data_IF_141748152775
#
_entry.id   IF_141748152775
#
_cell.length_a   1.000
_cell.length_b   1.000
_cell.length_c   1.000
_cell.angle_alpha   90.00
_cell.angle_beta   90.00
_cell.angle_gamma   90.00
#
_symmetry.space_group_name_H-M   'P 1'
#
loop_
_entity.id
_entity.type
_entity.pdbx_description
1 polymer ?
#
# COMPACT_ATOMS: atom_id res chain seq x y z
N UNK A 1 -39.26 -14.79 38.69
CA UNK A 1 -39.97 -13.80 37.65
C UNK A 1 -38.95 -12.57 37.15
N UNK A 2 -38.61 -11.52 38.16
CA UNK A 2 -37.31 -10.40 37.92
C UNK A 2 -36.43 -10.45 37.35
N UNK A 3 -35.57 -12.09 37.64
CA UNK A 3 -34.30 -12.18 37.25
C UNK A 3 -34.17 -12.68 35.97
N UNK A 4 -35.41 -12.97 35.62
CA UNK A 4 -35.29 -13.56 33.81
C UNK A 4 -35.50 -12.17 32.73
N UNK A 5 -36.32 -11.54 33.43
CA UNK A 5 -36.48 -9.72 32.56
C UNK A 5 -35.50 -9.13 32.83
N UNK A 6 -34.54 -8.90 33.74
CA UNK A 6 -33.00 -8.54 33.91
C UNK A 6 -32.34 -9.23 32.61
N UNK A 7 -32.31 -10.12 32.60
CA UNK A 7 -31.23 -10.94 31.94
C UNK A 7 -31.70 -10.58 30.34
N UNK A 8 -32.97 -10.61 30.00
CA UNK A 8 -33.48 -10.34 28.27
C UNK A 8 -33.24 -8.45 28.36
N UNK A 9 -33.58 -7.55 29.29
CA UNK A 9 -33.01 -6.56 29.42
C UNK A 9 -31.74 -5.87 29.16
N UNK A 10 -30.57 -7.11 29.30
CA UNK A 10 -29.31 -6.24 29.35
C UNK A 10 -28.66 -7.08 28.38
N UNK A 11 -29.65 -8.33 27.88
CA UNK A 11 -29.01 -8.96 26.52
C UNK A 11 -28.78 -7.82 24.96
N UNK A 12 -29.86 -6.82 24.66
CA UNK A 12 -29.01 -6.38 23.68
C UNK A 12 -28.23 -5.25 23.57
N UNK A 13 -27.26 -5.10 25.06
CA UNK A 13 -26.15 -3.99 25.12
C UNK A 13 -25.47 -5.40 24.95
N UNK A 14 -25.03 -6.73 24.93
CA UNK A 14 -24.02 -7.25 24.61
C UNK A 14 -23.72 -7.50 23.50
N UNK A 15 -25.21 -7.18 22.37
CA UNK A 15 -25.02 -7.73 21.07
C UNK A 15 -24.37 -6.50 20.39
N UNK A 16 -24.40 -5.12 20.75
CA UNK A 16 -23.53 -3.90 20.39
C UNK A 16 -22.16 -3.60 20.64
N UNK A 17 -22.27 -4.62 21.42
CA UNK A 17 -20.21 -4.57 22.03
C UNK A 17 -19.67 -4.95 20.61
N UNK A 18 -19.97 -5.06 19.76
CA UNK A 18 -19.37 -5.09 18.23
C UNK A 18 -17.69 -4.56 18.79
N UNK A 19 -16.79 -5.13 19.03
CA UNK A 19 -15.48 -4.26 19.27
C UNK A 19 -15.40 -3.34 17.75
N UNK A 20 -15.12 -2.11 18.08
CA UNK A 20 -14.51 -1.29 17.54
C UNK A 20 -13.29 -1.89 16.34
N UNK A 21 -13.32 -1.67 15.09
CA UNK A 21 -12.45 -2.32 14.10
C UNK A 21 -11.55 -1.58 15.02
N UNK A 22 -10.28 -2.74 15.12
CA UNK A 22 -8.39 -1.80 15.34
C UNK A 22 -8.36 -1.28 14.43
N UNK A 23 -8.06 0.14 14.19
CA UNK A 23 -8.35 0.93 13.07
C UNK A 23 -6.40 0.81 12.95
N UNK A 24 -5.94 0.48 11.71
CA UNK A 24 -4.38 0.06 11.61
C UNK A 24 -4.09 1.55 11.64
N UNK A 25 -2.86 1.94 12.67
CA UNK A 25 -2.62 3.42 12.46
C UNK A 25 -0.75 3.28 12.48
N UNK A 26 -0.32 3.87 11.68
CA UNK A 26 1.04 4.04 11.45
C UNK A 26 1.82 5.67 11.91
N UNK A 27 3.14 5.17 11.85
CA UNK A 27 3.79 6.22 11.77
C UNK A 27 3.91 6.86 10.34
N UNK A 28 4.42 7.94 9.71
CA UNK A 28 4.55 8.80 8.15
C UNK A 28 5.87 7.76 7.47
N UNK A 29 6.77 7.36 8.23
CA UNK A 29 7.62 6.39 7.86
C UNK A 29 7.31 4.97 6.82
N UNK A 30 6.62 4.72 7.97
CA UNK A 30 6.11 3.15 7.87
C UNK A 30 4.59 3.27 6.88
N UNK A 31 4.35 4.26 6.03
CA UNK A 31 3.39 4.31 5.38
C UNK A 31 3.16 3.71 4.02
N UNK A 32 4.90 3.93 3.67
CA UNK A 32 5.07 3.01 2.51
C UNK A 32 5.10 1.52 2.28
N UNK A 33 5.60 1.29 3.76
CA UNK A 33 6.02 -0.62 3.98
C UNK A 33 4.17 -1.08 4.17
N UNK A 34 3.24 -0.07 4.65
CA UNK A 34 1.95 -0.78 4.90
C UNK A 34 1.13 -0.66 3.69
N UNK A 35 1.19 0.22 2.89
CA UNK A 35 0.71 -0.02 1.08
C UNK A 35 1.95 -1.15 0.77
N UNK A 36 2.63 -1.37 0.90
CA UNK A 36 3.04 -2.53 0.19
C UNK A 36 2.52 -3.99 0.72
N UNK A 37 2.23 -3.88 2.21
CA UNK A 37 2.13 -5.25 2.98
C UNK A 37 0.08 -5.36 2.57
N UNK A 38 -0.47 -4.19 2.57
CA UNK A 38 -1.62 -4.05 1.54
C UNK A 38 -1.62 -5.21 0.08
N UNK A 39 -1.05 -4.58 -1.11
CA UNK A 39 -0.12 -4.75 -1.74
C UNK A 39 -0.19 -6.09 -1.83
N UNK A 40 0.60 -6.79 -1.08
CA UNK A 40 1.41 -8.19 -1.26
C UNK A 40 0.64 -9.14 -0.78
N UNK A 41 -0.43 -8.62 0.55
CA UNK A 41 -1.51 -9.60 1.04
C UNK A 41 -2.58 -9.93 0.20
N UNK A 42 -3.09 -9.28 -0.47
CA UNK A 42 -3.89 -8.87 -1.64
C UNK A 42 -3.57 -9.17 -3.01
N UNK A 43 -2.45 -9.88 -3.08
CA UNK A 43 -1.68 -10.67 -4.15
C UNK A 43 -1.83 -9.67 -5.41
N UNK A 44 -1.79 -8.33 -5.12
CA UNK A 44 -1.35 -7.08 -5.73
C UNK A 44 -3.24 -6.16 -6.61
N UNK A 45 -3.85 -6.80 -5.99
CA UNK A 45 -5.82 -5.92 -5.35
C UNK A 45 -5.23 -5.16 -4.33
N UNK A 46 -5.60 -3.86 -4.43
CA UNK A 46 -5.68 -3.18 -3.42
C UNK A 46 -7.02 -2.93 -3.43
N UNK A 47 -8.00 -2.94 -4.04
CA UNK A 47 -9.50 -2.46 -4.11
C UNK A 47 -10.17 -3.43 -4.85
N UNK A 48 -11.68 -3.23 -5.55
CA UNK A 48 -12.07 -3.93 -6.37
C UNK A 48 -12.39 -3.56 -7.63
N UNK A 49 -12.09 -1.79 -7.00
CA UNK A 49 -12.39 -1.49 -8.89
C UNK A 49 -10.65 -0.90 -9.37
N UNK A 50 -10.01 -1.55 -8.75
CA UNK A 50 -8.21 -1.33 -9.40
C UNK A 50 -8.08 -2.86 -10.08
N UNK A 51 -7.03 -2.71 -11.11
CA UNK A 51 -6.69 -3.93 -11.66
C UNK A 51 -5.48 -4.63 -10.95
N UNK A 52 -5.16 -5.72 -11.23
CA UNK A 52 -4.19 -6.66 -10.43
C UNK A 52 -2.84 -5.49 -10.83
N UNK A 53 -2.18 -5.41 -9.69
CA UNK A 53 -0.87 -4.79 -9.90
C UNK A 53 0.19 -5.63 -10.00
N UNK A 54 0.08 -7.39 -9.25
CA UNK A 54 1.50 -8.22 -9.53
C UNK A 54 0.58 -9.14 -10.63
N UNK A 55 1.50 -9.27 -11.47
CA UNK A 55 1.12 -10.61 -12.10
C UNK A 55 1.18 -11.81 -11.63
N UNK A 56 0.52 -12.57 -12.43
CA UNK A 56 0.19 -14.05 -11.45
C UNK A 56 2.09 -14.94 -11.03
N UNK A 57 1.87 -15.53 -10.18
CA UNK A 57 3.53 -15.96 -9.69
C UNK A 57 4.50 -15.23 -9.12
N UNK A 58 4.35 -13.60 -9.48
CA UNK A 58 5.71 -12.93 -9.01
C UNK A 58 6.03 -12.97 -7.40
N UNK A 59 7.22 -13.20 -7.01
CA UNK A 59 7.78 -13.69 -6.17
C UNK A 59 8.68 -11.84 -5.75
N UNK A 60 9.25 -11.29 -6.83
CA UNK A 60 10.23 -10.49 -6.65
C UNK A 60 9.45 -9.04 -7.36
N UNK A 61 9.07 -8.46 -6.33
CA UNK A 61 9.00 -6.85 -6.58
C UNK A 61 10.02 -5.53 -6.51
N UNK A 62 10.18 -4.93 -7.81
CA UNK A 62 11.10 -4.15 -7.57
C UNK A 62 10.49 -3.11 -7.49
N UNK A 63 11.35 -1.89 -6.21
CA UNK A 63 11.17 -0.51 -5.94
C UNK A 63 11.92 0.60 -6.45
N UNK A 64 11.99 1.38 -7.40
CA UNK A 64 12.87 2.09 -8.02
C UNK A 64 12.73 3.35 -6.58
N UNK A 65 14.29 3.62 -5.77
CA UNK A 65 14.63 4.65 -4.83
C UNK A 65 14.20 5.88 -5.41
N UNK A 66 13.82 6.76 -4.09
CA UNK A 66 12.93 7.87 -3.93
C UNK A 66 13.69 8.48 -2.68
N UNK A 67 13.82 10.03 -2.80
CA UNK A 67 14.62 10.01 -2.10
C UNK A 67 13.92 10.78 -0.46
N UNK A 68 12.94 10.95 -0.19
CA UNK A 68 11.75 10.84 0.45
C UNK A 68 12.02 9.59 1.11
N UNK A 69 12.48 8.28 0.66
CA UNK A 69 11.89 6.63 1.87
C UNK A 69 13.46 6.36 2.14
N UNK A 70 14.01 6.31 3.24
CA UNK A 70 15.26 5.63 3.56
C UNK A 70 15.39 3.83 3.11
N UNK A 71 14.13 3.19 3.65
CA UNK A 71 14.68 2.28 3.30
C UNK A 71 13.10 1.01 3.16
N UNK A 72 13.45 0.19 2.46
CA UNK A 72 12.03 -1.01 2.73
C UNK A 72 12.41 -2.24 3.31
N UNK A 73 12.05 -2.91 3.74
CA UNK A 73 12.22 -4.13 3.43
C UNK A 73 12.32 -4.87 3.40
N UNK A 74 13.28 -6.03 3.11
CA UNK A 74 13.64 -6.87 2.27
C UNK A 74 12.41 -7.76 1.59
N UNK A 75 12.33 -8.44 2.65
CA UNK A 75 10.91 -8.92 2.42
C UNK A 75 9.43 -8.95 2.66
N UNK A 76 8.19 -9.20 2.28
CA UNK A 76 7.58 -8.93 2.76
C UNK A 76 6.22 -9.81 2.00
N UNK A 77 5.48 -10.73 3.24
CA UNK A 77 4.30 -11.66 2.77
C UNK A 77 4.64 -12.85 1.60
N UNK A 78 6.08 -13.11 1.78
CA UNK A 78 6.60 -14.09 0.91
C UNK A 78 6.93 -13.35 -0.25
N UNK A 79 7.02 -12.06 -0.67
CA UNK A 79 7.52 -11.28 -1.62
C UNK A 79 9.01 -11.46 -1.41
N UNK A 80 9.79 -10.97 -2.02
CA UNK A 80 11.46 -10.27 -2.22
C UNK A 80 11.21 -8.89 -2.54
N UNK A 81 11.65 -8.04 -2.04
CA UNK A 81 11.31 -6.50 -2.61
C UNK A 81 12.70 -5.72 -2.53
N UNK A 82 13.03 -5.59 -3.77
CA UNK A 82 14.01 -4.77 -4.48
C UNK A 82 13.83 -3.25 -3.99
N UNK A 83 14.65 -2.98 -3.03
CA UNK A 83 15.05 -0.83 -3.26
C UNK A 83 16.28 -0.84 -3.65
N UNK A 84 15.89 0.09 -5.29
CA UNK A 84 16.90 -0.29 -5.92
C UNK A 84 17.28 1.55 -6.50
N UNK A 85 18.55 1.26 -6.88
CA UNK A 85 18.90 3.08 -7.70
C UNK A 85 18.27 2.56 -9.47
N UNK A 86 17.43 3.32 -9.83
CA UNK A 86 17.46 3.11 -11.52
C UNK A 86 18.44 3.44 -12.26
N UNK A 87 19.47 4.53 -11.82
CA UNK A 87 20.23 4.71 -13.02
C UNK A 87 21.48 4.05 -13.11
N UNK A 88 21.91 3.73 -11.80
CA UNK A 88 22.98 2.76 -11.54
C UNK A 88 22.14 1.27 -12.34
N UNK A 89 21.04 0.91 -12.39
CA UNK A 89 20.53 -0.73 -12.37
C UNK A 89 19.23 -0.86 -14.21
N UNK A 90 19.80 0.24 -14.63
CA UNK A 90 18.53 0.34 -15.62
C UNK A 90 19.16 -0.63 -17.15
N UNK A 91 19.64 -1.48 -16.98
CA UNK A 91 19.88 -2.64 -18.20
C UNK A 91 19.19 -3.61 -17.09
N UNK A 92 19.41 -4.17 -16.18
CA UNK A 92 18.96 -4.80 -15.40
C UNK A 92 17.63 -4.98 -15.01
N UNK A 93 16.63 -3.69 -14.73
CA UNK A 93 15.29 -3.60 -14.89
C UNK A 93 14.82 -3.50 -16.22
N UNK A 94 15.93 -2.81 -16.87
CA UNK A 94 14.51 -3.28 -18.43
C UNK A 94 14.74 -4.81 -18.60
N UNK A 95 16.02 -5.67 -18.55
CA UNK A 95 15.98 -7.20 -19.00
C UNK A 95 14.88 -8.16 -17.69
N UNK A 96 14.89 -7.23 -16.33
CA UNK A 96 13.85 -8.19 -15.87
C UNK A 96 12.08 -8.15 -16.22
N UNK A 97 12.26 -6.70 -16.61
CA UNK A 97 10.75 -6.66 -17.11
C UNK A 97 9.95 -7.48 -18.83
N UNK A 98 11.62 -7.07 -19.34
CA UNK A 98 11.03 -7.36 -20.84
C UNK A 98 11.35 -9.03 -21.02
N UNK A 99 11.84 -10.01 -20.33
CA UNK A 99 12.20 -11.06 -20.23
C UNK A 99 11.67 -12.06 -19.01
N UNK A 100 11.53 -11.38 -18.12
CA UNK A 100 10.61 -12.03 -16.46
C UNK A 100 9.70 -11.58 -16.06
N UNK A 101 8.96 -10.51 -16.84
CA UNK A 101 7.57 -9.47 -16.69
C UNK A 101 7.54 -9.36 -15.21
N UNK A 102 8.43 -9.09 -14.41
CA UNK A 102 8.76 -8.85 -13.34
C UNK A 102 8.00 -7.40 -12.70
N UNK A 103 7.40 -7.13 -11.87
CA UNK A 103 6.84 -5.89 -11.78
C UNK A 103 7.75 -4.76 -11.29
N UNK A 104 7.63 -3.26 -11.89
CA UNK A 104 8.76 -2.24 -11.36
C UNK A 104 7.93 -1.39 -10.90
N UNK A 105 7.72 -0.84 -9.83
CA UNK A 105 6.87 0.46 -9.23
C UNK A 105 8.30 1.45 -8.90
N UNK A 106 7.49 2.60 -8.64
CA UNK A 106 8.14 3.84 -8.08
C UNK A 106 7.23 4.49 -6.91
N UNK A 107 7.56 4.97 -5.92
CA UNK A 107 6.33 5.58 -4.92
C UNK A 107 6.86 7.33 -4.96
N UNK A 108 6.05 7.73 -5.41
CA UNK A 108 5.64 9.16 -5.40
C UNK A 108 5.07 9.43 -4.00
N UNK A 109 5.94 10.34 -3.90
CA UNK A 109 4.56 11.76 -2.81
C UNK A 109 3.93 12.92 -3.66
N UNK A 110 2.49 12.83 -3.17
CA UNK A 110 2.08 13.56 -4.02
C UNK A 110 1.79 14.88 -3.12
N UNK A 111 1.03 14.97 -1.52
CA UNK A 111 0.13 16.19 -0.83
C UNK A 111 0.78 15.32 0.42
N UNK A 112 1.27 16.54 1.15
CA UNK A 112 1.24 16.61 2.52
C UNK A 112 0.47 17.58 3.24
N UNK A 113 -0.74 17.59 3.55
CA UNK A 113 -1.63 18.47 4.88
C UNK A 113 -1.49 18.25 5.77
N UNK A 114 -1.48 19.31 6.63
CA UNK A 114 -1.82 19.04 8.59
C UNK A 114 -2.47 17.47 8.65
N UNK A 115 -3.66 17.34 8.11
CA UNK A 115 -4.39 16.12 8.10
C UNK A 115 -4.29 14.73 7.08
N UNK A 116 -3.67 15.48 6.12
CA UNK A 116 -3.85 14.28 5.05
C UNK A 116 -2.22 13.90 4.11
N UNK A 117 -2.21 13.07 4.40
CA UNK A 117 -0.74 12.25 3.35
C UNK A 117 -1.73 11.29 2.58
N UNK A 118 -0.95 12.00 1.31
CA UNK A 118 -1.45 10.98 -0.20
C UNK A 118 0.05 10.88 -0.62
N UNK A 119 -0.01 9.46 -1.46
CA UNK A 119 1.35 9.39 -2.20
C UNK A 119 0.68 8.05 -3.43
N UNK A 120 1.38 8.24 -4.48
CA UNK A 120 1.12 7.38 -5.59
C UNK A 120 1.91 6.28 -5.55
N UNK A 121 1.78 4.46 -5.61
CA UNK A 121 2.47 3.87 -6.16
C UNK A 121 2.01 3.69 -7.94
N UNK A 122 2.94 4.33 -8.35
CA UNK A 122 3.64 4.17 -10.29
C UNK A 122 3.96 2.77 -10.63
N UNK A 123 3.03 2.06 -11.59
CA UNK A 123 4.12 1.21 -12.38
C UNK A 123 5.00 1.91 -13.23
N UNK A 124 5.80 1.22 -13.42
CA UNK A 124 7.40 1.77 -13.88
C UNK A 124 7.65 0.67 -15.73
N UNK A 125 7.57 1.53 -16.31
CA UNK A 125 7.67 0.88 -17.96
C UNK A 125 8.61 1.20 -18.24
N UNK A 126 9.91 0.25 -18.54
CA UNK A 126 11.15 0.49 -19.24
C UNK A 126 11.16 0.01 -20.75
N UNK A 127 11.35 1.81 -21.72
CA UNK A 127 11.66 1.88 -22.47
C UNK A 127 12.66 2.16 -23.23
N UNK A 128 13.32 1.69 -24.28
CA UNK A 128 14.49 2.43 -24.79
C UNK A 128 15.52 2.44 -23.33
N UNK A 129 15.70 1.67 -23.15
CA UNK A 129 16.44 2.11 -21.51
C UNK A 129 16.58 2.91 -20.99
N UNK A 130 14.95 3.57 -20.81
CA UNK A 130 14.74 4.99 -19.72
C UNK A 130 13.24 4.30 -19.20
N UNK A 131 13.35 4.84 -17.54
CA UNK A 131 12.10 4.68 -16.79
C UNK A 131 11.13 5.96 -17.41
N UNK A 132 10.12 4.90 -17.95
CA UNK A 132 8.87 5.65 -17.93
C UNK A 132 7.83 5.34 -16.80
N UNK A 133 6.68 6.22 -16.39
CA UNK A 133 5.84 6.04 -15.57
C UNK A 133 4.57 5.30 -16.33
N UNK A 134 3.91 4.21 -16.14
CA UNK A 134 2.92 4.48 -16.48
C UNK A 134 1.70 5.47 -16.36
N UNK A 135 0.62 5.02 -17.69
CA UNK A 135 -0.41 6.46 -17.09
C UNK A 135 -1.74 6.68 -16.02
N UNK A 136 -1.38 5.62 -15.42
CA UNK A 136 -2.54 5.37 -14.27
C UNK A 136 -1.16 4.95 -13.03
N UNK A 137 -1.68 5.34 -11.77
CA UNK A 137 -1.41 5.18 -10.37
C UNK A 137 -2.56 4.49 -9.62
N UNK A 138 -1.70 4.15 -8.11
CA UNK A 138 -2.60 3.10 -7.28
C UNK A 138 -2.40 4.95 -6.52
N UNK A 139 -3.40 5.18 -5.60
CA UNK A 139 -3.35 6.51 -4.75
C UNK A 139 -3.87 5.83 -3.12
N UNK A 140 -3.03 6.24 -2.22
CA UNK A 140 -3.58 5.69 -0.67
C UNK A 140 -3.59 6.81 -0.21
N UNK A 141 -4.72 6.87 0.61
CA UNK A 141 -4.96 8.06 1.53
C UNK A 141 -4.57 7.67 2.93
N UNK A 142 -4.12 8.05 3.35
CA UNK A 142 -4.30 8.28 5.21
C UNK A 142 -4.30 9.35 5.99
N UNK A 143 -5.39 9.95 6.71
CA UNK A 143 -5.78 10.78 7.28
C UNK A 143 -4.62 10.99 8.90
N UNK A 144 -4.33 11.99 9.49
CA UNK A 144 -3.70 11.90 10.81
C UNK A 144 -4.38 12.13 11.64
N UNK A 145 -4.47 11.29 12.50
CA UNK A 145 -5.68 10.99 13.97
C UNK A 145 -4.40 12.01 15.08
N UNK A 146 -4.88 13.17 15.39
CA UNK A 146 -3.98 14.09 15.90
C UNK A 146 -4.57 13.77 17.80
N UNK A 147 -5.05 13.06 17.95
CA UNK A 147 -5.81 12.04 19.23
C UNK A 147 -4.52 10.80 19.65
N UNK A 148 -3.91 10.30 18.52
CA UNK A 148 -2.77 9.25 18.48
C UNK A 148 -1.24 9.55 17.99
N UNK A 149 -1.36 10.51 17.21
CA UNK A 149 -0.19 11.30 16.43
C UNK A 149 0.32 10.42 15.57
N UNK A 150 -0.44 10.03 14.30
CA UNK A 150 -0.48 8.74 13.65
C UNK A 150 -1.21 9.25 12.81
N UNK A 151 -0.51 8.42 11.43
CA UNK A 151 -2.03 7.98 10.35
C UNK A 151 -2.58 6.94 10.03
N UNK A 152 -4.10 6.69 9.63
CA UNK A 152 -5.04 6.12 10.18
C UNK A 152 -5.20 5.69 8.17
N UNK A 153 -5.04 4.39 8.01
CA UNK A 153 -5.55 4.47 6.33
C UNK A 153 -6.66 4.49 6.18
N UNK A 154 -7.86 5.51 5.36
CA UNK A 154 -8.54 5.29 4.75
C UNK A 154 -8.94 4.54 3.81
N UNK A 155 -8.18 4.94 2.24
CA UNK A 155 -8.55 3.96 1.30
C UNK A 155 -7.41 4.29 0.22
N UNK A 156 -7.76 3.30 -1.00
CA UNK A 156 -6.71 3.36 -1.65
C UNK A 156 -7.90 3.93 -3.27
N UNK A 157 -7.50 4.39 -4.10
CA UNK A 157 -8.03 4.67 -5.69
C UNK A 157 -7.20 4.39 -6.75
N UNK A 158 -7.57 4.19 -7.99
CA UNK A 158 -6.91 4.00 -8.80
C UNK A 158 -6.91 5.40 -9.93
N UNK A 159 -5.88 5.91 -10.70
CA UNK A 159 -5.96 7.32 -10.70
C UNK A 159 -5.25 6.73 -12.18
N UNK A 160 -5.76 7.60 -13.10
CA UNK A 160 -4.92 7.69 -14.37
C UNK A 160 -5.11 9.07 -15.58
N UNK A 161 -4.08 9.70 -16.30
CA UNK A 161 -3.65 10.71 -16.57
C UNK A 161 -3.63 11.01 -18.35
#
# INVERSE_FOLDING_TARGET
MLRILLIFLCFPLLLQAQAAKDHEIWREKDLYVHALKLITENKGKVNDTCRNLLPANTKDIYIIKAAHIASLPDTLNGYRIHYIDADSNIKLLYHLQKEKNVPIFYLGKWHNFTELYQFWLMPVQMKKKKVWYAPEAFKFHYYFRHDLSRFEFTRSECVSW
#
